data_IF_478917041169
#
_entry.id   IF_478917041169
#
_cell.length_a   1.000
_cell.length_b   1.000
_cell.length_c   1.000
_cell.angle_alpha   90.00
_cell.angle_beta   90.00
_cell.angle_gamma   90.00
#
_symmetry.space_group_name_H-M   'P 1'
#
loop_
_entity.id
_entity.type
_entity.pdbx_description
1 polymer ?
#
# COMPACT_ATOMS: atom_id res chain seq x y z
N UNK A 1 -89.50 59.56 14.01
CA UNK A 1 -87.77 59.48 14.01
C UNK A 1 -87.85 57.70 14.10
N UNK A 2 -87.20 57.01 13.46
CA UNK A 2 -86.94 55.60 13.80
C UNK A 2 -85.43 55.59 13.43
N UNK A 3 -84.97 55.09 14.58
CA UNK A 3 -83.32 54.86 14.80
C UNK A 3 -83.91 52.91 14.24
N UNK A 4 -82.89 52.93 13.19
CA UNK A 4 -82.87 51.58 13.01
C UNK A 4 -80.99 51.20 13.66
N UNK A 5 -80.96 49.98 14.31
CA UNK A 5 -79.07 49.37 14.60
C UNK A 5 -78.98 48.29 14.15
N UNK A 6 -77.94 48.93 13.28
CA UNK A 6 -77.32 47.71 12.45
C UNK A 6 -77.19 46.10 12.91
N UNK A 7 -77.28 45.14 12.32
CA UNK A 7 -77.14 44.29 12.83
C UNK A 7 -75.42 43.77 12.64
N UNK A 8 -74.63 43.05 13.12
CA UNK A 8 -73.02 43.33 13.28
C UNK A 8 -73.08 41.66 13.30
N UNK A 9 -73.33 40.94 11.71
CA UNK A 9 -73.18 39.80 11.87
C UNK A 9 -71.67 39.11 12.30
N UNK A 10 -71.40 38.46 12.82
CA UNK A 10 -70.10 37.40 13.76
C UNK A 10 -69.82 36.74 12.89
N UNK A 11 -68.77 36.97 12.14
CA UNK A 11 -67.96 36.41 11.13
C UNK A 11 -67.27 35.05 11.99
N UNK A 12 -67.61 33.79 12.02
CA UNK A 12 -66.67 32.67 12.76
C UNK A 12 -65.69 32.28 12.24
N UNK A 13 -64.42 32.91 11.96
CA UNK A 13 -63.24 32.19 11.40
C UNK A 13 -63.18 30.70 12.10
N UNK A 14 -63.23 29.84 10.62
CA UNK A 14 -62.99 28.13 10.62
C UNK A 14 -61.48 28.34 11.10
N UNK A 15 -60.64 27.99 11.81
CA UNK A 15 -59.50 27.58 12.01
C UNK A 15 -59.20 26.15 10.97
N UNK A 16 -58.07 26.09 10.04
CA UNK A 16 -58.15 24.68 9.45
C UNK A 16 -57.40 23.67 10.63
N UNK A 17 -58.46 22.37 10.30
CA UNK A 17 -57.85 21.58 11.24
C UNK A 17 -56.41 20.81 11.03
N UNK A 18 -54.96 21.40 11.61
CA UNK A 18 -53.81 20.68 10.86
C UNK A 18 -54.09 18.87 11.28
N UNK A 19 -53.86 18.19 10.19
CA UNK A 19 -54.38 17.34 10.22
C UNK A 19 -52.74 16.45 10.72
N UNK A 20 -52.52 16.01 11.94
CA UNK A 20 -51.27 15.24 12.43
C UNK A 20 -51.29 13.64 11.55
N UNK A 21 -50.18 13.98 10.89
CA UNK A 21 -50.00 12.66 10.00
C UNK A 21 -49.33 11.60 11.43
N UNK A 22 -50.21 10.96 12.24
CA UNK A 22 -49.60 9.78 12.55
C UNK A 22 -47.98 9.34 12.11
N UNK A 23 -47.32 9.50 12.22
CA UNK A 23 -45.94 8.98 12.25
C UNK A 23 -46.43 7.12 12.18
N UNK A 24 -46.35 6.64 11.79
CA UNK A 24 -46.50 4.82 11.97
C UNK A 24 -44.74 4.72 12.32
N UNK A 25 -44.36 4.30 13.71
CA UNK A 25 -43.55 3.46 14.24
C UNK A 25 -43.02 2.22 13.90
N UNK A 26 -41.93 1.97 13.30
CA UNK A 26 -41.01 0.93 12.73
C UNK A 26 -41.64 -0.26 13.56
N UNK A 27 -41.84 -1.41 12.95
CA UNK A 27 -41.89 -2.40 13.61
C UNK A 27 -40.66 -3.26 13.92
N UNK A 28 -40.91 -4.09 15.08
CA UNK A 28 -39.74 -4.86 15.41
C UNK A 28 -39.09 -6.04 14.50
N UNK A 29 -40.13 -6.07 13.92
CA UNK A 29 -39.34 -6.93 12.80
C UNK A 29 -38.66 -6.57 11.66
N UNK A 30 -39.48 -5.23 10.94
CA UNK A 30 -38.25 -4.55 10.38
C UNK A 30 -36.95 -4.29 10.80
N UNK A 31 -36.77 -3.87 12.19
CA UNK A 31 -35.71 -3.77 12.78
C UNK A 31 -34.66 -4.92 12.33
N UNK A 32 -35.33 -6.17 12.83
CA UNK A 32 -34.35 -7.07 13.63
C UNK A 32 -33.94 -7.63 11.71
N UNK A 33 -35.06 -7.60 10.67
CA UNK A 33 -34.47 -7.92 9.64
C UNK A 33 -33.27 -6.94 9.02
N UNK A 34 -33.02 -5.80 9.28
CA UNK A 34 -32.21 -4.58 8.47
C UNK A 34 -30.88 -4.93 9.26
N UNK A 35 -31.11 -5.30 11.36
CA UNK A 35 -29.98 -5.70 11.86
C UNK A 35 -29.02 -7.01 11.36
N UNK A 36 -29.78 -7.93 10.78
CA UNK A 36 -29.13 -9.48 10.05
C UNK A 36 -28.67 -9.11 8.58
N UNK A 37 -28.78 -7.99 7.60
CA UNK A 37 -28.62 -7.71 6.74
C UNK A 37 -27.36 -7.20 7.24
N UNK A 38 -27.28 -6.26 7.48
CA UNK A 38 -26.11 -4.84 8.26
C UNK A 38 -25.20 -5.71 8.73
N UNK A 39 -25.56 -7.08 9.39
CA UNK A 39 -24.59 -7.82 10.07
C UNK A 39 -23.66 -8.51 8.90
N UNK A 40 -24.58 -9.43 8.33
CA UNK A 40 -23.87 -10.24 7.25
C UNK A 40 -22.88 -9.30 5.71
N UNK A 41 -23.54 -8.35 5.89
CA UNK A 41 -22.92 -7.28 5.14
C UNK A 41 -21.44 -6.58 5.59
N UNK A 42 -21.51 -6.37 6.58
CA UNK A 42 -20.65 -6.05 7.76
C UNK A 42 -19.10 -7.47 7.27
N UNK A 43 -19.43 -8.14 7.90
CA UNK A 43 -18.52 -9.11 7.58
C UNK A 43 -17.65 -9.50 6.24
N UNK A 44 -17.96 -9.54 5.20
CA UNK A 44 -18.35 -9.17 3.91
C UNK A 44 -17.28 -8.12 3.77
N UNK A 45 -18.07 -7.05 4.06
CA UNK A 45 -17.26 -5.69 3.70
C UNK A 45 -15.40 -5.45 5.03
N UNK A 46 -15.25 -6.13 5.70
CA UNK A 46 -14.29 -6.34 6.82
C UNK A 46 -13.11 -7.02 5.47
N UNK A 47 -13.83 -8.46 5.51
CA UNK A 47 -12.63 -9.09 4.39
C UNK A 47 -12.31 -8.58 3.25
N UNK A 48 -13.22 -7.95 2.41
CA UNK A 48 -12.54 -7.47 0.95
C UNK A 48 -11.79 -6.20 1.49
N UNK A 49 -12.15 -5.10 2.29
CA UNK A 49 -11.68 -4.18 2.78
C UNK A 49 -9.96 -4.32 3.01
N UNK A 50 -9.89 -5.50 4.07
CA UNK A 50 -8.06 -5.71 4.31
C UNK A 50 -7.74 -6.23 3.20
N UNK A 51 -7.94 -7.11 2.26
CA UNK A 51 -7.65 -7.15 1.17
C UNK A 51 -7.29 -5.88 -0.09
N UNK A 52 -8.03 -4.93 0.23
CA UNK A 52 -8.14 -3.95 -0.51
C UNK A 52 -6.51 -3.41 -0.23
N UNK A 53 -6.43 -2.97 1.31
CA UNK A 53 -5.27 -2.14 1.65
C UNK A 53 -3.88 -3.15 1.13
N UNK A 54 -3.86 -4.04 1.25
CA UNK A 54 -3.12 -5.12 1.66
C UNK A 54 -2.10 -4.68 -0.51
N UNK A 55 -3.58 -4.88 -1.03
CA UNK A 55 -2.92 -4.44 -2.36
C UNK A 55 -2.55 -3.31 -3.02
N UNK A 56 -3.10 -2.27 -2.04
CA UNK A 56 -2.73 -1.36 -2.25
C UNK A 56 -1.30 -0.64 -1.51
N UNK A 57 -0.66 -1.77 -0.66
CA UNK A 57 0.78 -1.66 -0.38
C UNK A 57 1.43 -2.14 -0.95
N UNK A 58 1.55 -3.34 -1.32
CA UNK A 58 2.09 -3.97 -2.43
C UNK A 58 2.13 -3.31 -4.10
N UNK A 59 1.21 -2.27 -4.13
CA UNK A 59 0.92 -1.55 -5.48
C UNK A 59 1.80 -0.36 -5.13
N UNK A 60 1.91 0.55 -3.73
CA UNK A 60 3.27 1.36 -3.40
C UNK A 60 4.72 0.38 -3.29
N UNK A 61 5.20 -1.00 -2.97
CA UNK A 61 6.28 -1.32 -3.14
C UNK A 61 6.39 -0.98 -4.85
N UNK A 62 5.65 -1.99 -5.22
CA UNK A 62 5.72 -2.13 -6.97
C UNK A 62 6.20 -0.80 -7.32
N UNK A 63 5.59 0.10 -7.43
CA UNK A 63 5.86 1.89 -7.69
C UNK A 63 7.35 1.90 -7.33
N UNK A 64 7.99 1.91 -6.39
CA UNK A 64 9.03 2.03 -5.58
C UNK A 64 10.43 1.27 -5.79
N UNK A 65 9.79 -0.24 -6.29
CA UNK A 65 10.92 -1.11 -6.77
C UNK A 65 11.01 -0.44 -8.52
N UNK A 66 10.15 -0.15 -9.19
CA UNK A 66 10.07 0.63 -10.31
C UNK A 66 10.80 1.59 -10.83
N UNK A 67 11.18 2.68 -9.38
CA UNK A 67 11.82 3.39 -9.46
C UNK A 67 13.18 3.95 -8.90
N UNK A 68 13.45 2.86 -8.33
CA UNK A 68 14.94 2.21 -7.64
C UNK A 68 15.15 1.46 -9.26
N UNK A 69 14.89 0.94 -9.77
CA UNK A 69 15.43 0.24 -10.84
C UNK A 69 15.77 0.97 -12.13
N UNK A 70 14.83 2.09 -12.45
CA UNK A 70 14.79 3.42 -13.14
C UNK A 70 16.19 4.29 -12.92
N UNK A 71 16.18 4.07 -11.39
CA UNK A 71 17.56 5.43 -10.82
C UNK A 71 18.64 4.09 -11.20
N UNK A 72 18.48 3.18 -10.85
CA UNK A 72 19.67 1.93 -11.24
C UNK A 72 20.11 2.54 -12.73
N UNK A 73 19.05 1.96 -13.92
CA UNK A 73 19.56 2.42 -15.16
C UNK A 73 20.48 3.52 -15.59
N UNK A 74 19.78 5.03 -15.15
CA UNK A 74 20.20 6.38 -14.90
C UNK A 74 21.75 6.06 -14.31
N UNK A 75 22.28 5.52 -13.21
CA UNK A 75 23.26 6.04 -12.94
C UNK A 75 24.37 4.84 -13.06
N UNK A 76 24.11 3.68 -14.28
CA UNK A 76 24.51 2.83 -15.04
C UNK A 76 24.62 3.41 -16.87
N UNK A 77 23.95 4.47 -17.16
CA UNK A 77 24.04 5.32 -18.07
C UNK A 77 25.58 6.22 -17.91
N UNK A 78 25.37 6.73 -16.57
CA UNK A 78 26.46 7.78 -15.97
C UNK A 78 27.80 7.20 -15.78
N UNK A 79 27.97 5.60 -15.37
CA UNK A 79 29.25 5.86 -14.44
C UNK A 79 29.52 4.27 -14.86
N UNK A 80 28.79 3.30 -16.26
CA UNK A 80 28.98 2.34 -16.49
C UNK A 80 29.02 0.81 -15.21
N UNK A 81 28.69 1.61 -14.59
CA UNK A 81 28.60 0.29 -13.09
C UNK A 81 26.98 0.60 -12.24
N UNK A 82 26.36 -0.74 -12.10
CA UNK A 82 25.20 -0.45 -11.50
C UNK A 82 25.69 0.06 -9.61
N UNK A 83 24.63 0.34 -8.97
CA UNK A 83 24.73 0.71 -7.56
C UNK A 83 24.43 -0.08 -6.68
N UNK A 84 25.15 -0.90 -5.86
CA UNK A 84 25.86 -2.32 -4.91
C UNK A 84 25.55 -1.49 -3.51
N UNK A 85 24.63 -0.82 -3.56
CA UNK A 85 24.22 -0.64 -2.15
C UNK A 85 24.06 -1.44 -1.06
N UNK A 86 23.35 -2.35 -0.76
CA UNK A 86 22.65 -3.22 0.18
C UNK A 86 23.75 -4.58 -0.03
N UNK A 87 23.68 -4.58 1.53
CA UNK A 87 24.97 -5.90 2.02
C UNK A 87 24.52 -7.27 1.42
N UNK A 88 23.14 -7.34 1.15
CA UNK A 88 22.64 -8.60 0.47
C UNK A 88 21.26 -8.48 0.69
N UNK A 89 20.14 -9.07 -0.38
CA UNK A 89 18.80 -9.71 -0.52
C UNK A 89 18.79 -9.94 0.75
N UNK A 90 18.32 -9.86 2.34
CA UNK A 90 18.16 -11.06 3.19
C UNK A 90 17.40 -10.08 4.41
N UNK A 91 16.82 -10.60 5.12
CA UNK A 91 16.15 -9.56 6.05
C UNK A 91 17.06 -8.82 7.31
N UNK A 92 16.99 -7.99 7.51
CA UNK A 92 17.47 -6.83 8.59
C UNK A 92 18.67 -6.11 7.70
N UNK A 93 18.73 -5.96 6.37
CA UNK A 93 19.78 -5.46 5.11
C UNK A 93 19.33 -4.40 4.76
N UNK A 94 17.26 -4.22 4.34
CA UNK A 94 16.50 -3.25 4.26
C UNK A 94 16.75 -2.02 4.77
N UNK A 95 16.07 -0.88 4.14
CA UNK A 95 16.28 0.54 4.11
C UNK A 95 14.88 1.26 3.92
N UNK A 96 14.44 1.72 4.58
CA UNK A 96 14.97 2.57 5.79
C UNK A 96 14.62 1.96 6.62
N UNK A 97 14.12 1.08 6.88
CA UNK A 97 13.81 0.05 8.56
C UNK A 97 14.42 -1.44 7.94
N UNK A 98 15.24 -1.85 8.75
CA UNK A 98 15.84 -3.49 8.76
C UNK A 98 14.14 -4.12 9.14
N UNK A 99 13.23 -4.01 9.91
CA UNK A 99 12.39 -4.31 10.34
C UNK A 99 11.39 -4.23 9.74
N UNK A 100 10.29 -3.80 8.71
CA UNK A 100 9.64 -2.92 8.14
C UNK A 100 8.01 -3.94 8.45
N UNK A 101 6.98 -3.30 8.84
CA UNK A 101 6.03 -4.20 9.01
C UNK A 101 4.91 -2.86 8.64
N UNK A 102 3.39 -3.86 8.72
CA UNK A 102 2.39 -2.88 7.89
C UNK A 102 2.07 -2.04 9.15
N UNK A 103 2.62 -1.56 10.55
CA UNK A 103 2.06 -0.78 11.50
C UNK A 103 2.54 0.33 11.71
N UNK A 104 4.35 0.67 10.55
CA UNK A 104 4.44 1.59 11.20
C UNK A 104 5.33 2.02 9.45
N UNK A 105 5.32 3.54 8.93
CA UNK A 105 6.15 3.96 7.87
C UNK A 105 7.34 4.29 8.44
N UNK A 106 8.26 4.37 7.71
CA UNK A 106 9.54 5.02 7.89
C UNK A 106 9.78 6.39 7.08
N UNK A 107 10.46 7.45 7.43
CA UNK A 107 11.12 7.98 6.81
C UNK A 107 11.97 7.91 5.74
N UNK A 108 12.18 8.29 4.34
CA UNK A 108 13.28 7.73 3.59
C UNK A 108 14.54 9.13 4.28
N UNK A 109 15.65 8.75 4.51
CA UNK A 109 16.27 9.66 5.43
C UNK A 109 17.35 9.46 3.91
N UNK A 110 18.99 10.50 4.48
CA UNK A 110 20.17 11.00 3.52
C UNK A 110 20.91 9.55 3.81
N UNK A 111 20.94 8.94 5.46
CA UNK A 111 21.96 8.09 5.60
C UNK A 111 21.82 6.49 6.23
N UNK A 112 22.33 5.76 5.59
CA UNK A 112 21.86 4.12 5.80
C UNK A 112 23.01 3.78 6.44
N UNK A 113 22.37 3.12 7.49
CA UNK A 113 23.42 1.94 8.45
C UNK A 113 23.79 0.61 7.87
N UNK A 114 22.64 0.07 6.76
CA UNK A 114 22.61 -0.88 6.38
C UNK A 114 23.52 -0.92 5.37
N UNK A 115 23.89 -0.12 4.54
CA UNK A 115 24.52 -0.28 3.15
C UNK A 115 25.79 -0.70 3.36
N UNK A 116 26.12 -0.76 1.94
CA UNK A 116 27.33 -1.67 1.76
C UNK A 116 28.68 -1.02 2.01
N UNK A 117 29.64 -0.91 2.14
CA UNK A 117 30.82 -0.30 2.49
C UNK A 117 30.90 0.86 1.75
N UNK A 118 31.23 2.13 1.89
CA UNK A 118 31.16 3.73 1.24
C UNK A 118 29.79 3.59 -0.34
N UNK A 119 28.44 2.80 0.18
CA UNK A 119 27.54 2.75 -0.65
C UNK A 119 26.45 3.76 0.24
N UNK A 120 25.58 4.70 -0.65
CA UNK A 120 23.90 5.27 -0.01
C UNK A 120 23.38 5.05 -0.56
N UNK A 121 22.30 5.00 -0.56
CA UNK A 121 21.09 5.58 -1.53
C UNK A 121 21.14 6.92 -1.74
N UNK A 122 21.49 7.81 -1.54
CA UNK A 122 22.14 9.11 -2.17
C UNK A 122 23.15 9.37 -3.08
N UNK A 123 23.44 7.70 -3.64
CA UNK A 123 24.22 8.16 -4.96
C UNK A 123 23.27 7.69 -5.91
N UNK A 124 22.26 7.26 -5.83
CA UNK A 124 20.98 6.76 -6.74
C UNK A 124 20.62 7.98 -7.12
N UNK A 125 19.40 8.62 -8.47
CA UNK A 125 18.67 9.72 -8.68
C UNK A 125 17.28 9.14 -8.19
N UNK A 126 17.11 8.91 -6.88
CA UNK A 126 16.31 8.72 -6.35
C UNK A 126 15.55 9.86 -5.90
N UNK A 127 14.09 10.02 -5.91
CA UNK A 127 13.25 11.25 -5.03
C UNK A 127 12.96 10.40 -4.60
N UNK A 128 12.45 10.31 -3.14
CA UNK A 128 11.08 9.69 -2.69
C UNK A 128 10.40 11.25 -1.46
N UNK A 129 8.92 11.33 -1.88
CA UNK A 129 8.29 12.20 -1.72
C UNK A 129 8.07 12.23 0.03
N UNK A 130 8.13 10.98 0.93
CA UNK A 130 7.22 10.72 2.20
C UNK A 130 7.89 9.23 3.06
N UNK A 131 7.40 9.09 3.46
CA UNK A 131 7.61 7.97 4.35
C UNK A 131 7.17 6.66 3.87
N UNK A 132 7.72 5.87 4.12
CA UNK A 132 7.57 4.14 3.18
C UNK A 132 7.41 3.05 4.09
N UNK A 133 6.69 2.59 3.87
CA UNK A 133 6.35 0.87 5.00
C UNK A 133 7.15 -0.24 4.51
N UNK A 134 7.53 -0.33 2.80
CA UNK A 134 8.24 -1.28 2.89
C UNK A 134 9.94 -1.14 3.24
N UNK A 135 10.80 -2.02 3.18
CA UNK A 135 12.02 -1.82 3.36
C UNK A 135 12.40 -2.34 1.89
N UNK A 136 13.55 -1.78 1.61
CA UNK A 136 14.15 -1.68 0.16
C UNK A 136 15.31 -2.19 -0.06
N UNK A 137 16.15 -2.70 -0.80
CA UNK A 137 17.29 -3.31 -0.62
C UNK A 137 17.87 -3.42 -2.16
N UNK A 138 19.18 -3.14 -3.04
CA UNK A 138 19.51 -3.07 -3.88
C UNK A 138 20.46 -3.56 -4.20
N UNK A 139 21.27 -4.67 -4.96
CA UNK A 139 22.34 -5.71 -5.03
C UNK A 139 22.86 -5.58 -6.55
N UNK A 140 23.88 -4.98 -6.66
CA UNK A 140 24.87 -5.52 -8.17
C UNK A 140 26.10 -5.98 -7.89
N UNK A 141 26.21 -6.29 -9.46
CA UNK A 141 27.63 -6.92 -9.97
C UNK A 141 28.04 -6.81 -11.07
N UNK A 142 29.09 -6.69 -11.19
CA UNK A 142 30.01 -6.81 -12.77
C UNK A 142 29.98 -8.11 -13.96
N UNK A 143 29.85 -7.39 -15.23
CA UNK A 143 29.83 -8.42 -16.06
C UNK A 143 30.89 -9.56 -15.71
N UNK A 144 30.57 -11.26 -15.51
CA UNK A 144 32.35 -11.74 -15.49
C UNK A 144 32.16 -12.19 -13.95
N UNK A 145 31.77 -11.75 -12.72
CA UNK A 145 32.28 -11.53 -11.49
C UNK A 145 31.91 -12.40 -10.93
N UNK A 146 32.44 -13.53 -9.91
CA UNK A 146 31.95 -14.71 -9.62
C UNK A 146 31.02 -14.59 -8.26
N UNK A 147 30.95 -13.20 -8.06
CA UNK A 147 29.35 -12.75 -7.06
C UNK A 147 28.52 -13.47 -7.82
N UNK A 148 27.59 -14.16 -6.90
CA UNK A 148 26.50 -15.08 -7.75
C UNK A 148 25.42 -14.08 -7.01
N UNK A 149 24.84 -13.84 -7.95
CA UNK A 149 23.17 -13.45 -7.81
C UNK A 149 22.58 -14.05 -6.95
N UNK A 150 22.17 -13.37 -6.01
CA UNK A 150 21.07 -14.19 -4.85
C UNK A 150 19.77 -14.88 -5.69
N UNK A 151 19.59 -15.51 -5.43
CA UNK A 151 18.02 -16.25 -5.59
C UNK A 151 16.94 -15.42 -4.93
N UNK A 152 15.94 -15.15 -5.83
CA UNK A 152 14.60 -15.28 -5.08
C UNK A 152 13.56 -15.89 -5.31
N UNK A 153 12.79 -15.97 -4.59
CA UNK A 153 11.74 -16.85 -4.30
C UNK A 153 9.98 -15.97 -4.73
N UNK A 154 9.44 -16.64 -5.42
CA UNK A 154 8.07 -15.40 -6.24
C UNK A 154 7.37 -16.43 -6.16
N UNK A 155 6.08 -16.49 -5.39
CA UNK A 155 4.24 -17.50 -5.37
C UNK A 155 5.30 -18.78 -5.65
N UNK A 156 6.14 -19.20 -4.32
CA UNK A 156 6.82 -20.55 -3.77
C UNK A 156 7.57 -20.91 -4.99
N UNK A 157 7.97 -20.20 -6.29
CA UNK A 157 8.76 -20.57 -7.23
C UNK A 157 10.29 -19.70 -6.95
N UNK A 158 11.36 -20.75 -7.00
CA UNK A 158 12.48 -20.12 -6.70
C UNK A 158 12.98 -19.79 -8.17
N UNK A 159 13.32 -18.33 -8.13
CA UNK A 159 14.06 -17.66 -9.63
C UNK A 159 15.49 -17.57 -9.45
N UNK A 160 16.03 -18.49 -10.10
CA UNK A 160 17.75 -18.36 -10.51
C UNK A 160 17.94 -17.63 -11.32
N UNK A 161 18.62 -16.60 -11.37
CA UNK A 161 19.56 -16.18 -11.76
C UNK A 161 21.24 -16.44 -12.53
N UNK A 162 21.93 -15.98 -13.43
CA UNK A 162 22.88 -16.80 -14.14
C UNK A 162 24.27 -16.32 -13.43
N UNK A 163 24.70 -17.73 -12.79
CA UNK A 163 25.98 -17.95 -12.09
C UNK A 163 27.14 -16.99 -12.26
N UNK A 164 27.08 -17.04 -14.09
CA UNK A 164 28.19 -15.92 -14.27
C UNK A 164 27.54 -15.04 -14.87
N UNK A 165 26.36 -13.69 -14.80
CA UNK A 165 26.36 -13.10 -15.41
C UNK A 165 27.22 -12.09 -16.83
N UNK A 166 27.05 -12.23 -17.73
CA UNK A 166 27.85 -11.80 -19.14
C UNK A 166 27.73 -10.47 -19.04
N UNK A 167 26.64 -9.79 -18.47
CA UNK A 167 26.78 -8.34 -18.19
C UNK A 167 26.16 -8.23 -16.94
N UNK A 168 26.86 -6.45 -16.29
CA UNK A 168 26.16 -5.55 -15.53
C UNK A 168 25.10 -5.96 -14.97
N UNK A 169 24.66 -6.83 -13.94
CA UNK A 169 23.09 -6.84 -13.06
C UNK A 169 22.91 -6.07 -12.15
N UNK A 170 21.77 -5.95 -11.32
CA UNK A 170 21.31 -5.83 -10.32
C UNK A 170 19.93 -6.23 -9.97
N UNK A 171 19.97 -6.41 -8.83
CA UNK A 171 18.25 -6.85 -8.30
C UNK A 171 17.76 -5.91 -7.14
N UNK A 172 16.83 -5.55 -7.57
CA UNK A 172 15.94 -4.73 -6.47
C UNK A 172 15.22 -5.36 -5.72
N UNK A 173 15.00 -5.38 -4.71
CA UNK A 173 13.53 -5.92 -3.46
C UNK A 173 12.90 -5.15 -2.35
N UNK A 174 11.42 -5.53 -2.19
CA UNK A 174 11.39 -4.55 -1.10
C UNK A 174 10.37 -5.90 -0.45
N UNK A 175 10.85 -5.49 1.10
CA UNK A 175 10.44 -6.63 1.86
C UNK A 175 9.39 -5.74 2.65
N UNK A 176 8.40 -6.42 3.47
CA UNK A 176 7.90 -5.60 4.22
C UNK A 176 6.82 -7.12 4.80
N UNK A 177 6.55 -6.95 6.68
CA UNK A 177 5.62 -7.59 7.17
C UNK A 177 3.99 -7.29 7.34
N UNK A 178 3.30 -7.49 6.39
CA UNK A 178 1.61 -7.53 5.63
C UNK A 178 0.99 -7.23 7.23
N UNK A 179 1.14 -8.47 7.38
CA UNK A 179 0.88 -9.70 8.19
C UNK A 179 1.21 -10.04 9.45
N UNK A 180 1.35 -9.08 10.44
CA UNK A 180 2.03 -8.93 11.87
C UNK A 180 1.83 -10.31 13.00
N UNK A 181 0.63 -11.24 12.28
CA UNK A 181 -0.23 -12.28 12.98
C UNK A 181 1.20 -13.66 12.78
N UNK A 182 1.69 -13.55 11.47
CA UNK A 182 2.27 -14.85 10.80
C UNK A 182 4.03 -14.34 10.28
N UNK A 183 4.53 -15.07 10.72
CA UNK A 183 6.39 -14.82 10.20
C UNK A 183 6.98 -15.19 9.20
N UNK A 184 5.18 -14.72 8.05
CA UNK A 184 5.85 -14.98 6.50
C UNK A 184 5.63 -13.05 6.22
N UNK A 185 6.79 -12.77 4.97
CA UNK A 185 6.63 -11.46 4.70
C UNK A 185 6.40 -11.59 3.41
N UNK A 186 6.02 -10.58 2.83
CA UNK A 186 5.95 -9.92 1.64
C UNK A 186 7.12 -9.49 0.94
N UNK A 187 7.22 -9.79 -0.73
CA UNK A 187 8.61 -9.71 -1.13
C UNK A 187 8.15 -9.27 -2.33
N UNK A 188 8.31 -8.12 -3.29
CA UNK A 188 8.60 -7.63 -4.51
C UNK A 188 9.97 -7.40 -4.91
N UNK A 189 9.92 -8.16 -6.30
CA UNK A 189 11.51 -7.99 -6.91
C UNK A 189 11.86 -7.34 -7.95
N UNK A 190 12.75 -6.74 -8.63
CA UNK A 190 12.92 -6.61 -9.98
C UNK A 190 14.32 -7.06 -10.06
N UNK A 191 14.75 -7.57 -11.27
CA UNK A 191 16.37 -7.46 -12.06
C UNK A 191 16.45 -6.64 -13.29
N UNK A 192 17.55 -6.62 -13.36
CA UNK A 192 18.31 -5.80 -14.69
C UNK A 192 18.12 -7.07 -16.17
N UNK A 193 17.66 -8.43 -15.66
CA UNK A 193 17.55 -9.71 -16.68
C UNK A 193 16.50 -9.45 -17.33
N UNK A 194 15.03 -8.63 -16.08
CA UNK A 194 13.82 -8.80 -16.52
C UNK A 194 13.08 -7.43 -16.39
N UNK A 195 12.04 -7.11 -17.57
CA UNK A 195 11.30 -6.08 -16.90
C UNK A 195 10.21 -6.66 -15.98
N UNK A 196 9.92 -7.71 -15.97
CA UNK A 196 8.76 -7.84 -14.96
C UNK A 196 8.98 -7.73 -13.64
N UNK A 197 8.16 -7.30 -12.85
CA UNK A 197 8.13 -7.23 -11.24
C UNK A 197 7.85 -8.42 -10.87
N UNK A 198 8.24 -9.63 -9.71
CA UNK A 198 7.76 -10.95 -9.30
C UNK A 198 7.10 -9.95 -8.02
N UNK A 199 6.04 -10.58 -7.56
CA UNK A 199 5.59 -10.52 -6.09
C UNK A 199 5.37 -11.66 -5.45
N UNK A 200 5.89 -12.02 -4.03
CA UNK A 200 5.79 -13.08 -3.08
C UNK A 200 4.90 -12.76 -2.15
N UNK A 201 3.73 -13.20 -2.09
CA UNK A 201 2.84 -12.82 -1.27
C UNK A 201 2.38 -14.21 -0.20
N UNK A 202 2.81 -14.38 0.70
CA UNK A 202 2.38 -16.06 1.01
C UNK A 202 1.10 -16.34 1.87
N UNK A 203 0.35 -14.97 1.74
CA UNK A 203 -1.47 -14.93 2.35
C UNK A 203 -1.83 -15.02 1.38
#
# INVERSE_FOLDING_TARGET
MNNAVPFIGTVAARTPAVRRRVAEGFTLVELMVVVVIIGVLSVLAVVGYRKLIRESHISEATNMVQNIRVAQEAYHAETQQYANISTGIADGASYPSATPTSNFVTAWGANCTNCNNGWQWTQLPLHVDGPVMFGYETVAGVAGSAAKPPSVTANGQQITFPNASPTDWFIVDAVCDLDTTTPAKTYVYTSSWSNQVWVDDPE
#
